data_IF_628180870422
#
_entry.id   IF_628180870422
#
_cell.length_a   1.000
_cell.length_b   1.000
_cell.length_c   1.000
_cell.angle_alpha   90.00
_cell.angle_beta   90.00
_cell.angle_gamma   90.00
#
_symmetry.space_group_name_H-M   'P 1'
#
loop_
_entity.id
_entity.type
_entity.pdbx_description
1 polymer ?
#
# COMPACT_ATOMS: atom_id res chain seq x y z
N UNK A 1 -27.95 -5.78 -3.34
CA UNK A 1 -28.56 -5.46 -1.92
C UNK A 1 -28.86 -7.46 -1.75
N UNK A 2 -28.40 -8.48 -1.18
CA UNK A 2 -28.69 -9.89 -1.14
C UNK A 2 -27.80 -10.39 -0.20
N UNK A 3 -28.57 -10.64 0.55
CA UNK A 3 -27.93 -12.02 1.91
C UNK A 3 -26.76 -11.99 2.72
N UNK A 4 -26.48 -10.75 3.68
CA UNK A 4 -25.55 -10.77 4.35
C UNK A 4 -26.47 -11.73 5.60
N UNK A 5 -27.43 -11.91 5.69
CA UNK A 5 -27.94 -13.04 6.57
C UNK A 5 -28.23 -14.45 6.29
N UNK A 6 -26.75 -15.31 5.90
CA UNK A 6 -26.66 -16.73 6.09
C UNK A 6 -26.35 -17.30 7.24
N UNK A 7 -28.06 -17.71 8.01
CA UNK A 7 -27.77 -18.85 8.15
C UNK A 7 -27.89 -18.67 9.43
N UNK A 8 -28.84 -17.65 10.30
CA UNK A 8 -29.67 -17.37 11.42
C UNK A 8 -30.13 -18.26 12.34
N UNK A 9 -30.79 -19.29 11.70
CA UNK A 9 -31.39 -20.68 12.34
C UNK A 9 -30.06 -21.38 13.57
N UNK A 10 -28.59 -21.64 12.69
CA UNK A 10 -27.87 -22.59 13.70
C UNK A 10 -27.31 -21.74 14.90
N UNK A 11 -27.92 -20.24 14.74
CA UNK A 11 -27.44 -19.35 16.10
C UNK A 11 -28.22 -20.10 17.27
N UNK A 12 -29.67 -19.58 16.30
CA UNK A 12 -31.11 -19.77 17.20
C UNK A 12 -31.02 -21.42 17.76
N UNK A 13 -30.51 -22.44 17.22
CA UNK A 13 -30.90 -23.78 16.97
C UNK A 13 -29.56 -23.98 18.32
N UNK A 14 -28.72 -23.14 18.02
CA UNK A 14 -27.25 -23.72 18.99
C UNK A 14 -27.77 -22.78 20.06
N UNK A 15 -28.19 -21.19 20.32
CA UNK A 15 -28.71 -20.84 21.81
C UNK A 15 -29.66 -21.86 22.25
N UNK A 16 -30.35 -22.39 21.48
CA UNK A 16 -31.89 -23.15 22.34
C UNK A 16 -31.02 -24.61 22.82
N UNK A 17 -29.96 -25.50 22.55
CA UNK A 17 -29.52 -26.13 22.62
C UNK A 17 -28.54 -26.09 23.97
N UNK A 18 -28.11 -24.87 24.24
CA UNK A 18 -27.17 -24.82 25.04
C UNK A 18 -28.36 -24.40 26.29
N UNK A 19 -29.44 -23.47 25.94
CA UNK A 19 -30.03 -23.38 27.36
C UNK A 19 -30.91 -24.41 27.79
N UNK A 20 -31.49 -24.97 27.23
CA UNK A 20 -31.88 -26.70 27.59
C UNK A 20 -31.16 -27.51 28.00
N UNK A 21 -29.36 -27.55 27.99
CA UNK A 21 -28.50 -27.95 28.47
C UNK A 21 -28.26 -27.56 30.15
N UNK A 22 -28.30 -25.99 30.13
CA UNK A 22 -28.21 -25.26 31.14
C UNK A 22 -29.34 -25.66 32.17
N UNK A 23 -30.32 -25.93 32.05
CA UNK A 23 -31.45 -26.20 32.84
C UNK A 23 -31.25 -27.40 32.87
N UNK A 24 -31.58 -28.25 32.27
CA UNK A 24 -31.12 -29.58 32.70
C UNK A 24 -30.17 -29.94 33.33
N UNK A 25 -28.52 -29.26 33.42
CA UNK A 25 -27.44 -29.96 34.28
C UNK A 25 -27.91 -29.27 35.71
N UNK A 26 -28.83 -28.04 35.50
CA UNK A 26 -29.02 -26.95 36.75
C UNK A 26 -29.69 -28.31 37.86
N UNK A 27 -30.73 -29.03 37.38
CA UNK A 27 -31.98 -29.41 38.05
C UNK A 27 -31.36 -30.51 38.69
N UNK A 28 -30.45 -31.68 37.89
CA UNK A 28 -30.39 -33.10 38.22
C UNK A 28 -29.33 -33.09 39.20
N UNK A 29 -28.41 -32.14 39.58
CA UNK A 29 -27.25 -32.99 39.87
C UNK A 29 -27.04 -31.59 41.39
N UNK A 30 -27.49 -30.81 42.21
CA UNK A 30 -27.17 -30.58 43.26
C UNK A 30 -25.97 -29.97 43.19
N UNK A 31 -25.17 -29.54 42.56
CA UNK A 31 -24.19 -28.77 42.51
C UNK A 31 -24.36 -27.21 42.20
N UNK A 32 -23.12 -26.32 43.06
CA UNK A 32 -23.58 -24.99 43.13
C UNK A 32 -23.14 -24.36 41.57
N UNK A 33 -24.55 -23.56 42.02
CA UNK A 33 -24.32 -22.73 40.48
C UNK A 33 -23.61 -22.10 39.55
N UNK A 34 -22.46 -21.45 40.41
CA UNK A 34 -21.44 -21.37 40.08
C UNK A 34 -20.74 -22.05 39.33
N UNK A 35 -20.31 -23.40 39.33
CA UNK A 35 -19.92 -24.72 38.83
C UNK A 35 -20.54 -24.68 37.30
N UNK A 36 -21.61 -24.79 37.47
CA UNK A 36 -22.59 -24.73 36.20
C UNK A 36 -22.70 -23.63 35.13
N UNK A 37 -22.07 -22.76 35.66
CA UNK A 37 -22.09 -21.60 35.18
C UNK A 37 -21.19 -21.47 34.30
N UNK A 38 -19.51 -22.11 34.76
CA UNK A 38 -18.35 -22.02 34.49
C UNK A 38 -18.38 -23.13 33.70
N UNK A 39 -19.00 -23.77 33.34
CA UNK A 39 -19.05 -25.40 33.08
C UNK A 39 -19.55 -24.91 31.14
N UNK A 40 -20.83 -24.69 31.51
CA UNK A 40 -21.14 -23.94 30.11
C UNK A 40 -20.73 -22.69 29.71
N UNK A 41 -19.65 -22.03 30.25
CA UNK A 41 -19.33 -20.97 29.44
C UNK A 41 -17.76 -21.56 28.76
N UNK A 42 -17.63 -22.40 29.43
CA UNK A 42 -16.25 -23.03 28.58
C UNK A 42 -16.65 -24.24 27.75
N UNK A 43 -18.36 -24.66 27.92
CA UNK A 43 -18.28 -25.48 26.74
C UNK A 43 -18.79 -24.57 25.64
N UNK A 44 -19.31 -23.29 25.91
CA UNK A 44 -19.83 -22.53 24.74
C UNK A 44 -19.34 -22.02 23.96
N UNK A 45 -17.75 -21.41 24.69
CA UNK A 45 -16.64 -21.24 24.54
C UNK A 45 -15.42 -22.14 23.23
N UNK A 46 -15.67 -23.57 23.99
CA UNK A 46 -15.23 -24.49 23.06
C UNK A 46 -15.88 -24.77 21.69
N UNK A 47 -17.23 -24.95 21.61
CA UNK A 47 -18.25 -25.04 20.65
C UNK A 47 -18.21 -24.09 19.44
N UNK A 48 -18.31 -22.89 20.55
CA UNK A 48 -17.66 -21.59 19.24
C UNK A 48 -16.13 -22.19 18.56
N UNK A 49 -15.34 -22.02 19.49
CA UNK A 49 -14.17 -22.60 18.60
C UNK A 49 -14.17 -23.32 17.64
N UNK A 50 -15.17 -24.81 18.09
CA UNK A 50 -15.10 -25.76 17.00
C UNK A 50 -15.88 -25.52 15.74
N UNK A 51 -16.95 -24.38 16.09
CA UNK A 51 -17.84 -24.24 14.98
C UNK A 51 -17.48 -23.14 14.03
N UNK A 52 -16.93 -21.99 14.96
CA UNK A 52 -16.33 -20.77 14.16
C UNK A 52 -15.10 -21.32 13.20
N UNK A 53 -15.48 -21.59 11.69
CA UNK A 53 -14.42 -21.72 10.42
C UNK A 53 -13.52 -20.45 10.72
N UNK A 54 -12.68 -20.22 11.30
CA UNK A 54 -11.43 -19.46 10.68
C UNK A 54 -11.39 -18.13 10.19
N UNK A 55 -12.57 -17.59 10.46
CA UNK A 55 -12.72 -16.31 9.98
C UNK A 55 -12.10 -14.94 10.88
N UNK A 56 -11.29 -15.05 11.88
CA UNK A 56 -10.56 -14.41 12.40
C UNK A 56 -9.38 -14.02 12.25
N UNK A 57 -9.03 -14.72 10.98
CA UNK A 57 -7.47 -14.74 10.29
C UNK A 57 -7.19 -14.01 8.80
N UNK A 58 -8.67 -13.80 8.23
CA UNK A 58 -9.37 -13.44 7.24
C UNK A 58 -8.44 -11.77 6.90
N UNK A 59 -7.63 -12.18 7.39
CA UNK A 59 -6.65 -10.69 7.23
C UNK A 59 -5.13 -10.81 7.79
N UNK A 60 -4.96 -11.84 7.51
CA UNK A 60 -3.25 -12.24 7.70
C UNK A 60 -2.87 -12.81 6.50
N UNK A 61 -3.33 -13.23 5.05
CA UNK A 61 -2.64 -13.91 4.50
C UNK A 61 -1.33 -13.77 3.94
N UNK A 62 -0.34 -14.02 4.66
CA UNK A 62 1.33 -14.03 4.49
C UNK A 62 1.37 -13.93 2.86
N UNK A 63 0.77 -14.85 2.32
CA UNK A 63 0.72 -15.35 0.60
C UNK A 63 0.08 -14.52 -0.06
N UNK A 64 -1.13 -13.72 0.33
CA UNK A 64 -1.68 -12.76 -0.44
C UNK A 64 -1.22 -11.48 -0.41
N UNK A 65 -0.55 -11.06 0.67
CA UNK A 65 0.10 -9.78 0.60
C UNK A 65 1.18 -9.59 -1.12
N UNK A 66 1.56 -11.04 -1.15
CA UNK A 66 2.68 -10.83 -2.68
C UNK A 66 1.59 -10.33 -3.26
N UNK A 67 0.94 -11.19 -4.00
CA UNK A 67 -0.17 -11.08 -5.28
C UNK A 67 -1.25 -9.96 -4.99
N UNK A 68 -1.68 -9.50 -4.10
CA UNK A 68 -2.01 -8.20 -3.73
C UNK A 68 -1.18 -7.11 -4.14
N UNK A 69 0.31 -7.05 -3.38
CA UNK A 69 0.92 -6.00 -3.67
C UNK A 69 1.28 -5.43 -5.36
N UNK A 70 1.48 -7.10 -5.67
CA UNK A 70 2.02 -7.01 -7.91
C UNK A 70 0.74 -6.50 -8.58
N UNK A 71 -0.88 -6.73 -7.97
CA UNK A 71 -2.12 -6.70 -8.54
C UNK A 71 -1.94 -4.61 -8.00
N UNK A 72 -1.90 -4.24 -7.45
CA UNK A 72 -2.00 -2.51 -6.90
C UNK A 72 -0.62 -2.09 -7.94
N UNK A 73 0.25 -2.50 -7.76
CA UNK A 73 1.41 -1.69 -7.95
C UNK A 73 1.30 -1.75 -9.77
N UNK A 74 0.80 -3.36 -10.58
CA UNK A 74 0.13 -3.26 -11.91
C UNK A 74 -0.79 -2.01 -11.69
N UNK A 75 -2.14 -1.94 -11.29
CA UNK A 75 -3.06 -0.87 -11.95
C UNK A 75 -2.39 0.56 -11.40
N UNK A 76 -1.32 0.98 -10.29
CA UNK A 76 -0.82 1.91 -9.86
C UNK A 76 -0.10 2.77 -10.98
N UNK A 77 1.02 1.52 -11.61
CA UNK A 77 1.57 1.86 -12.74
C UNK A 77 1.02 2.49 -13.77
N UNK A 78 -0.11 1.35 -14.39
CA UNK A 78 -0.78 1.79 -15.45
C UNK A 78 -1.57 2.82 -15.51
N UNK A 79 -2.07 3.32 -14.02
CA UNK A 79 -2.69 4.71 -14.45
C UNK A 79 -1.52 5.68 -14.57
N UNK A 80 -0.35 5.95 -14.04
CA UNK A 80 0.57 6.53 -14.22
C UNK A 80 1.51 6.96 -15.34
N UNK A 81 1.75 5.05 -16.34
CA UNK A 81 2.29 5.76 -17.08
C UNK A 81 2.05 6.60 -18.41
N UNK A 82 0.78 7.10 -18.58
CA UNK A 82 0.39 8.04 -19.33
C UNK A 82 1.03 9.43 -19.09
N UNK A 83 0.96 9.50 -17.65
CA UNK A 83 1.10 11.16 -17.24
C UNK A 83 2.57 11.19 -17.16
N UNK A 84 3.76 9.70 -17.28
CA UNK A 84 5.08 9.85 -17.62
C UNK A 84 5.22 10.25 -18.59
N UNK A 85 5.10 9.66 -19.73
CA UNK A 85 5.31 9.80 -20.95
C UNK A 85 4.45 11.29 -21.45
N UNK A 86 3.37 11.75 -21.04
CA UNK A 86 3.11 13.15 -21.53
C UNK A 86 4.15 13.86 -20.78
N UNK A 87 4.70 13.65 -19.92
CA UNK A 87 6.34 14.74 -19.32
C UNK A 87 6.96 14.57 -20.32
N UNK A 88 7.65 13.49 -20.67
CA UNK A 88 8.61 12.94 -21.56
C UNK A 88 8.63 13.87 -22.71
N UNK A 89 6.68 13.66 -23.59
CA UNK A 89 6.71 14.56 -24.49
C UNK A 89 6.80 15.88 -24.45
N UNK A 90 6.11 16.41 -23.25
CA UNK A 90 6.46 17.64 -22.53
C UNK A 90 8.11 18.13 -22.97
N UNK A 91 8.61 17.47 -21.79
CA UNK A 91 10.09 18.11 -22.37
C UNK A 91 10.64 18.02 -23.84
N UNK A 92 10.18 17.43 -24.58
CA UNK A 92 10.70 17.32 -25.66
C UNK A 92 10.20 18.27 -27.17
N UNK A 93 9.13 19.09 -26.68
CA UNK A 93 8.71 20.03 -27.23
C UNK A 93 9.14 21.62 -26.79
N UNK A 94 9.49 21.47 -25.48
CA UNK A 94 10.27 22.69 -24.78
C UNK A 94 11.56 23.37 -25.80
N UNK A 95 11.46 24.27 -26.27
CA UNK A 95 12.71 24.98 -27.43
C UNK A 95 13.85 25.59 -26.31
N UNK A 96 13.53 25.98 -25.01
CA UNK A 96 14.41 26.50 -24.40
C UNK A 96 15.13 25.37 -23.64
N UNK A 97 16.41 24.86 -23.88
CA UNK A 97 17.40 24.07 -23.34
C UNK A 97 18.00 23.90 -22.04
N UNK A 98 17.75 24.97 -20.88
CA UNK A 98 17.66 24.70 -19.68
C UNK A 98 16.32 24.54 -19.31
N UNK A 99 15.00 24.59 -19.36
CA UNK A 99 13.85 24.38 -18.90
C UNK A 99 13.84 22.66 -19.69
N UNK A 100 13.91 22.77 -20.64
CA UNK A 100 14.32 20.91 -21.66
C UNK A 100 14.98 19.82 -20.71
N UNK A 101 16.21 20.65 -19.89
CA UNK A 101 17.15 19.50 -19.45
C UNK A 101 16.49 19.38 -18.20
N UNK A 102 15.81 20.54 -17.49
CA UNK A 102 14.65 19.97 -15.95
C UNK A 102 13.92 19.48 -16.25
N UNK A 103 12.84 19.74 -17.15
CA UNK A 103 11.83 18.89 -17.18
C UNK A 103 11.99 17.08 -17.69
N UNK A 104 13.14 17.18 -18.96
CA UNK A 104 14.11 15.84 -18.98
C UNK A 104 14.37 14.96 -17.79
N UNK A 105 15.16 15.84 -16.74
CA UNK A 105 15.17 15.00 -15.84
C UNK A 105 14.33 14.70 -14.47
N UNK A 106 12.90 15.50 -14.35
CA UNK A 106 11.85 14.95 -13.66
C UNK A 106 11.30 13.62 -14.43
N UNK A 107 10.93 13.80 -15.90
CA UNK A 107 10.78 12.32 -16.75
C UNK A 107 11.34 11.53 -16.11
N UNK A 108 13.18 11.58 -16.74
CA UNK A 108 13.90 11.01 -16.01
C UNK A 108 13.87 9.63 -14.57
N UNK A 109 13.23 10.90 -13.31
CA UNK A 109 13.55 10.44 -12.34
C UNK A 109 11.61 9.68 -11.95
N UNK A 110 10.94 10.25 -12.49
CA UNK A 110 9.61 9.43 -12.61
C UNK A 110 9.70 7.55 -13.19
N UNK A 111 10.04 7.82 -14.29
CA UNK A 111 10.69 6.61 -14.94
C UNK A 111 11.77 5.43 -14.01
N UNK A 112 12.47 6.39 -13.32
CA UNK A 112 13.54 5.21 -12.41
C UNK A 112 12.64 4.54 -11.18
N UNK A 113 11.44 6.18 -10.58
CA UNK A 113 10.62 5.27 -9.36
C UNK A 113 9.75 4.42 -10.27
N UNK A 114 9.56 4.38 -11.26
CA UNK A 114 8.23 3.56 -12.29
C UNK A 114 8.94 2.18 -11.86
N UNK A 115 10.59 1.90 -12.41
CA UNK A 115 11.02 0.86 -12.30
C UNK A 115 11.52 0.28 -11.14
N UNK A 116 11.44 0.82 -10.12
CA UNK A 116 12.25 0.24 -8.92
C UNK A 116 10.31 -0.12 -8.57
N UNK A 117 9.35 0.36 -8.70
CA UNK A 117 8.02 -0.22 -8.23
C UNK A 117 8.00 -1.39 -9.17
N UNK A 118 8.32 -1.69 -10.39
CA UNK A 118 8.11 -2.78 -11.04
C UNK A 118 9.09 -3.58 -10.49
N UNK A 119 10.33 -3.31 -9.85
CA UNK A 119 11.62 -4.36 -9.26
C UNK A 119 10.97 -4.87 -8.21
N UNK A 120 10.40 -4.10 -7.31
CA UNK A 120 9.87 -3.89 -6.29
C UNK A 120 8.24 -3.58 -5.55
N UNK A 121 7.32 -4.37 -6.10
CA UNK A 121 5.84 -4.15 -6.14
C UNK A 121 5.21 -3.54 -4.59
N UNK A 122 5.80 -3.81 -3.39
CA UNK A 122 5.74 -3.82 -2.22
C UNK A 122 5.95 -1.96 -2.04
N UNK A 123 6.70 -1.32 -2.60
CA UNK A 123 7.15 -0.36 -2.53
C UNK A 123 5.92 0.36 -3.41
N UNK A 124 4.86 0.39 -3.61
CA UNK A 124 4.25 1.08 -4.60
C UNK A 124 3.22 1.69 -3.92
N UNK A 125 2.79 1.47 -2.69
CA UNK A 125 2.48 2.36 -1.82
C UNK A 125 2.72 3.64 -1.06
N UNK A 126 3.88 3.16 -1.31
CA UNK A 126 4.63 4.93 -0.40
C UNK A 126 4.69 5.65 -1.37
N UNK A 127 5.04 5.52 -3.01
CA UNK A 127 4.79 6.48 -4.55
C UNK A 127 3.69 6.60 -4.68
N UNK A 128 2.83 6.05 -4.08
CA UNK A 128 1.12 5.72 -4.79
C UNK A 128 1.16 7.60 -4.98
N UNK A 129 0.81 8.41 -4.04
CA UNK A 129 0.76 9.62 -4.12
C UNK A 129 1.63 10.54 -5.11
N UNK A 130 2.80 9.76 -5.13
CA UNK A 130 4.01 10.87 -5.83
C UNK A 130 3.33 10.32 -7.63
N UNK A 131 3.22 9.28 -7.79
CA UNK A 131 2.52 8.52 -9.11
C UNK A 131 1.29 9.35 -9.65
N UNK A 132 0.33 9.17 -8.15
CA UNK A 132 -0.88 9.44 -9.06
C UNK A 132 -1.36 11.13 -8.87
N UNK A 133 -0.53 11.83 -8.05
CA UNK A 133 -0.64 13.22 -8.08
C UNK A 133 0.44 14.08 -8.55
N UNK A 134 1.83 14.00 -8.19
CA UNK A 134 2.87 14.47 -8.37
C UNK A 134 3.68 14.69 -10.40
N UNK A 135 3.25 13.31 -10.76
CA UNK A 135 3.71 12.74 -11.83
C UNK A 135 2.79 13.55 -12.92
N UNK A 136 1.05 13.68 -12.94
CA UNK A 136 0.44 14.39 -13.49
C UNK A 136 0.81 15.96 -13.50
N UNK A 137 0.80 16.20 -12.21
CA UNK A 137 0.59 17.85 -12.16
C UNK A 137 2.19 18.34 -12.82
N UNK A 138 3.40 17.53 -12.50
CA UNK A 138 4.71 18.23 -13.70
C UNK A 138 4.08 18.23 -14.83
N UNK A 139 3.92 17.05 -15.82
CA UNK A 139 3.46 17.00 -16.48
C UNK A 139 2.65 18.27 -17.09
N UNK A 140 1.29 18.46 -16.47
CA UNK A 140 0.73 19.44 -16.88
C UNK A 140 1.07 20.88 -16.93
N UNK A 141 2.06 21.05 -15.70
CA UNK A 141 3.09 22.61 -15.64
C UNK A 141 4.10 22.70 -16.88
N UNK A 142 4.46 21.25 -17.28
CA UNK A 142 5.51 21.26 -18.26
C UNK A 142 4.95 21.72 -19.56
N UNK A 143 3.75 21.19 -20.17
CA UNK A 143 3.06 20.94 -21.29
C UNK A 143 2.61 22.99 -21.26
N UNK A 144 2.37 23.55 -20.09
CA UNK A 144 1.91 24.48 -19.56
C UNK A 144 3.38 25.55 -20.36
N UNK A 145 4.21 25.34 -19.74
CA UNK A 145 5.53 26.03 -20.14
C UNK A 145 5.75 25.80 -21.21
N UNK A 146 5.60 24.99 -21.87
CA UNK A 146 6.01 24.50 -23.62
C UNK A 146 4.65 25.39 -24.11
N UNK A 147 3.57 25.41 -24.29
CA UNK A 147 2.36 26.61 -24.77
C UNK A 147 2.89 27.75 -24.50
N UNK A 148 2.95 28.05 -23.30
CA UNK A 148 3.30 29.63 -22.89
C UNK A 148 4.47 30.22 -23.51
N UNK A 149 5.62 29.28 -23.61
CA UNK A 149 6.67 29.70 -24.52
C UNK A 149 6.94 30.03 -26.21
N UNK A 150 5.76 28.93 -26.24
CA UNK A 150 5.81 28.84 -28.53
C UNK A 150 4.98 29.79 -28.59
N UNK A 151 4.67 30.98 -27.78
CA UNK A 151 3.82 32.31 -27.99
C UNK A 151 4.32 33.03 -28.30
N UNK A 152 4.15 34.08 -29.70
CA UNK A 152 5.03 34.84 -30.34
C UNK A 152 5.09 35.86 -29.38
N UNK A 153 4.51 36.58 -28.69
CA UNK A 153 4.84 37.04 -27.13
C UNK A 153 4.95 36.60 -25.89
N UNK A 154 5.64 35.88 -25.20
CA UNK A 154 5.53 35.00 -24.42
C UNK A 154 5.79 36.13 -22.82
N UNK A 155 4.72 35.89 -22.07
CA UNK A 155 4.88 36.89 -20.97
C UNK A 155 5.92 36.17 -19.77
N UNK A 156 7.36 36.48 -19.96
CA UNK A 156 8.28 36.37 -19.29
C UNK A 156 8.13 36.45 -17.75
N UNK A 157 7.48 36.54 -17.00
CA UNK A 157 6.98 36.35 -15.53
C UNK A 157 6.39 35.07 -15.28
N UNK A 158 4.83 35.33 -16.00
CA UNK A 158 4.79 33.59 -15.85
C UNK A 158 5.96 32.97 -16.43
N UNK A 159 6.66 32.82 -17.23
CA UNK A 159 7.53 32.19 -17.56
C UNK A 159 8.45 31.57 -16.51
N UNK A 160 8.45 32.52 -15.46
CA UNK A 160 9.39 32.35 -14.51
C UNK A 160 9.01 32.10 -13.37
N UNK A 161 7.18 32.31 -13.21
CA UNK A 161 7.07 31.52 -12.32
C UNK A 161 6.56 30.04 -12.29
N UNK A 162 6.30 29.82 -13.55
CA UNK A 162 6.15 27.98 -14.33
C UNK A 162 7.56 27.58 -13.94
N UNK A 163 8.74 27.95 -14.28
CA UNK A 163 9.57 27.54 -13.96
C UNK A 163 10.25 27.49 -12.63
N UNK A 164 10.02 28.24 -11.65
CA UNK A 164 10.13 27.98 -10.42
C UNK A 164 9.19 26.97 -9.38
N UNK A 165 7.90 26.90 -10.24
CA UNK A 165 7.45 25.56 -9.99
C UNK A 165 8.00 24.14 -10.14
N UNK A 166 8.02 24.16 -10.96
CA UNK A 166 9.21 23.10 -11.94
C UNK A 166 10.32 22.57 -11.06
N UNK A 167 10.88 23.84 -10.56
CA UNK A 167 12.13 23.59 -9.80
C UNK A 167 11.79 23.08 -8.27
N UNK A 168 11.14 23.70 -7.77
CA UNK A 168 10.30 22.85 -6.69
C UNK A 168 9.64 21.47 -6.85
N UNK A 169 8.94 20.66 -8.55
CA UNK A 169 9.10 19.49 -8.80
C UNK A 169 10.19 18.88 -8.54
N UNK A 170 11.08 19.35 -8.67
CA UNK A 170 13.13 18.65 -8.80
C UNK A 170 13.21 18.38 -7.40
N UNK A 171 12.90 18.95 -6.75
CA UNK A 171 13.53 18.67 -5.38
C UNK A 171 12.07 17.55 -4.55
N UNK A 172 10.99 17.58 -4.56
CA UNK A 172 10.06 16.51 -4.75
C UNK A 172 10.23 14.94 -5.07
N UNK A 173 10.77 15.64 -6.32
CA UNK A 173 11.11 14.19 -6.94
C UNK A 173 12.14 13.69 -6.53
N UNK A 174 13.00 13.97 -6.46
CA UNK A 174 14.27 13.64 -5.82
C UNK A 174 13.91 12.71 -4.77
N UNK A 175 13.56 13.45 -3.75
CA UNK A 175 13.16 13.46 -2.42
C UNK A 175 12.48 11.87 -2.53
N UNK A 176 11.22 11.88 -3.59
CA UNK A 176 10.95 10.52 -3.46
C UNK A 176 11.70 9.48 -3.99
N UNK A 177 12.30 9.66 -4.94
CA UNK A 177 13.39 8.72 -5.40
C UNK A 177 15.01 8.79 -4.21
N UNK A 178 14.87 9.18 -3.80
CA UNK A 178 16.25 8.93 -2.67
C UNK A 178 15.35 7.85 -1.62
N UNK A 179 13.78 8.72 -0.85
CA UNK A 179 13.21 7.90 -0.16
C UNK A 179 13.19 6.14 -0.31
N UNK A 180 12.72 6.01 -1.89
CA UNK A 180 12.93 4.74 -2.34
C UNK A 180 14.11 4.04 -2.19
N UNK A 181 15.51 5.05 -2.21
CA UNK A 181 16.56 4.17 -2.07
C UNK A 181 16.90 4.03 -0.61
N UNK A 182 16.64 4.99 0.03
CA UNK A 182 16.69 4.65 2.00
C UNK A 182 15.92 3.35 2.19
N UNK A 183 14.72 3.33 1.97
CA UNK A 183 14.26 1.99 2.10
C UNK A 183 14.84 0.68 1.67
N UNK A 184 15.18 0.52 0.51
CA UNK A 184 15.63 -0.19 -0.34
C UNK A 184 17.20 -0.77 0.55
N UNK A 185 18.48 0.35 1.08
CA UNK A 185 19.18 0.25 2.32
C UNK A 185 18.93 -0.20 3.66
N UNK A 186 17.60 0.48 3.87
CA UNK A 186 17.17 0.17 5.44
C UNK A 186 17.10 -1.45 5.31
N UNK A 187 16.47 -2.15 4.12
CA UNK A 187 16.66 -3.91 4.31
C UNK A 187 17.94 -4.87 3.72
N UNK A 188 18.97 -3.88 3.55
CA UNK A 188 20.33 -4.22 3.62
C UNK A 188 21.31 -4.48 4.76
N UNK A 189 20.77 -3.57 5.52
CA UNK A 189 21.19 -3.42 6.94
C UNK A 189 20.84 -4.68 8.03
N UNK A 190 19.57 -4.86 7.53
CA UNK A 190 18.91 -6.19 8.50
C UNK A 190 19.47 -7.52 7.80
N UNK A 191 19.89 -7.00 6.39
CA UNK A 191 20.79 -8.66 5.85
C UNK A 191 21.93 -8.62 6.14
N UNK A 192 22.61 -7.22 6.67
CA UNK A 192 24.04 -7.47 6.99
C UNK A 192 23.98 -8.06 8.69
N UNK A 193 23.24 -7.65 9.73
CA UNK A 193 23.01 -8.07 10.94
C UNK A 193 22.82 -9.35 10.99
N UNK A 194 22.27 -9.73 10.09
CA UNK A 194 21.51 -11.51 10.09
C UNK A 194 22.81 -12.10 9.35
N UNK A 195 23.78 -11.66 8.71
CA UNK A 195 24.86 -11.93 8.09
C UNK A 195 26.03 -12.22 9.31
N UNK A 196 25.81 -10.68 9.83
CA UNK A 196 27.10 -11.32 11.10
C UNK A 196 26.39 -11.61 12.57
N UNK A 197 24.99 -11.65 12.63
CA UNK A 197 24.84 -13.20 13.56
C UNK A 197 25.29 -14.23 13.28
N UNK A 198 25.10 -14.38 11.86
CA UNK A 198 24.96 -15.79 12.06
C UNK A 198 26.56 -16.58 11.69
N UNK A 199 27.37 -15.44 11.23
CA UNK A 199 29.09 -15.66 11.14
C UNK A 199 29.19 -15.55 12.48
N UNK A 200 28.99 -14.78 13.48
CA UNK A 200 28.91 -15.22 15.05
C UNK A 200 28.65 -16.52 15.34
N UNK A 201 27.56 -16.89 15.06
CA UNK A 201 27.30 -18.63 15.72
C UNK A 201 28.02 -18.93 15.03
N UNK A 202 28.81 -19.53 13.63
CA UNK A 202 29.36 -20.19 12.86
C UNK A 202 30.58 -20.19 13.69
N UNK A 203 30.93 -19.27 14.02
CA UNK A 203 32.75 -18.80 14.52
C UNK A 203 32.77 -18.84 16.25
N UNK A 204 31.40 -19.32 16.14
CA UNK A 204 31.23 -19.12 18.23
C UNK A 204 31.15 -20.10 18.34
N UNK A 205 31.67 -21.01 17.70
CA UNK A 205 31.51 -23.12 18.11
C UNK A 205 33.22 -23.24 17.74
#
# INVERSE_FOLDING_TARGET
>A
MRGLFGNDWNWIAAGLVSAALMIGLSTLTHFPFLVSTVISVLVFAGLVFVLAPRQLFEGLDLGSIGGGQVAFARELLSQAQPAADRLGAAASSIADRDMKAKVKNLADIAADVIARVEAKPASAASVRRFLTYYVPQAAEVAEGYATLADRRAPNRQRLASVGAVIAKLQDAFAHYADSLADSELGTLDVDLRLIQESLKEDIGR
#
